data_IF_924661189457
#
_entry.id   IF_924661189457
#
_cell.length_a   1.000
_cell.length_b   1.000
_cell.length_c   1.000
_cell.angle_alpha   90.00
_cell.angle_beta   90.00
_cell.angle_gamma   90.00
#
_symmetry.space_group_name_H-M   'P 1'
#
loop_
_entity.id
_entity.type
_entity.pdbx_description
1 polymer ?
#
# COMPACT_ATOMS: atom_id res chain seq x y z
N UNK A 1 4.39 31.08 6.01
CA UNK A 1 4.83 29.47 6.26
C UNK A 1 4.01 28.50 6.83
N UNK A 2 3.96 29.25 8.05
CA UNK A 2 2.95 28.09 9.18
C UNK A 2 1.63 27.65 8.62
N UNK A 3 0.71 28.51 7.76
CA UNK A 3 -0.05 28.58 7.01
C UNK A 3 -0.61 27.37 6.04
N UNK A 4 0.47 27.60 5.43
CA UNK A 4 0.93 26.86 4.05
C UNK A 4 0.99 25.45 4.33
N UNK A 5 2.14 24.97 6.07
CA UNK A 5 2.32 23.73 6.25
C UNK A 5 0.86 22.92 6.97
N UNK A 6 0.27 24.08 7.40
CA UNK A 6 -0.97 23.56 7.99
C UNK A 6 -2.15 22.77 6.97
N UNK A 7 -1.92 23.60 5.96
CA UNK A 7 -3.29 23.03 4.84
C UNK A 7 -2.47 21.90 4.04
N UNK A 8 -1.05 21.82 3.80
CA UNK A 8 -0.52 20.63 3.29
C UNK A 8 -0.90 19.51 4.36
N UNK A 9 -0.42 19.73 5.04
CA UNK A 9 -0.70 18.20 6.50
C UNK A 9 -2.05 17.98 6.37
N UNK A 10 -3.00 18.88 6.76
CA UNK A 10 -4.71 18.57 6.45
C UNK A 10 -4.97 18.07 4.87
N UNK A 11 -4.23 18.33 4.00
CA UNK A 11 -4.51 18.06 2.35
C UNK A 11 -4.27 16.36 2.62
N UNK A 12 -2.78 16.32 3.59
CA UNK A 12 -2.07 14.75 3.11
C UNK A 12 -3.03 14.32 4.50
N UNK A 13 -3.80 14.27 4.92
CA UNK A 13 -4.44 13.61 6.07
C UNK A 13 -5.78 13.15 5.23
N UNK A 14 -6.32 13.76 4.57
CA UNK A 14 -7.67 13.58 3.96
C UNK A 14 -7.34 12.82 2.33
N UNK A 15 -6.63 13.37 1.31
CA UNK A 15 -6.29 13.10 0.80
C UNK A 15 -5.11 11.78 0.36
N UNK A 16 -5.08 10.49 -0.20
CA UNK A 16 -5.76 10.26 -1.17
C UNK A 16 -6.63 9.92 -0.68
N UNK A 17 -7.32 9.44 0.59
CA UNK A 17 -8.15 8.28 1.13
C UNK A 17 -9.71 8.95 0.90
N UNK A 18 -10.51 10.16 1.16
CA UNK A 18 -11.20 10.63 1.36
C UNK A 18 -11.45 11.41 0.32
N UNK A 19 -10.85 11.97 -0.30
CA UNK A 19 -11.37 12.91 -1.66
C UNK A 19 -12.15 11.50 -2.79
N UNK A 20 -12.42 11.79 -3.39
CA UNK A 20 -13.36 10.53 -4.28
C UNK A 20 -13.74 9.54 -3.64
N UNK A 21 -14.22 9.42 -2.22
CA UNK A 21 -14.00 8.14 -2.31
C UNK A 21 -16.10 7.74 -2.62
N UNK A 22 -15.93 6.08 -2.65
CA UNK A 22 -17.24 5.47 -3.61
C UNK A 22 -17.06 4.19 -2.91
N UNK A 23 -18.03 3.60 -3.47
CA UNK A 23 -18.39 2.28 -2.95
C UNK A 23 -17.49 1.14 -3.93
N UNK A 24 -17.11 0.03 -3.34
CA UNK A 24 -16.37 -1.19 -4.45
C UNK A 24 -17.65 -2.23 -4.59
N UNK A 25 -17.42 -2.81 -5.62
CA UNK A 25 -17.71 -4.26 -5.85
C UNK A 25 -17.07 -5.46 -5.45
N UNK A 26 -17.52 -5.87 -4.39
CA UNK A 26 -16.83 -6.96 -3.92
C UNK A 26 -17.18 -8.01 -4.28
N UNK A 27 -16.33 -8.82 -5.34
CA UNK A 27 -17.12 -10.64 -5.80
C UNK A 27 -16.29 -11.69 -4.82
N UNK A 28 -16.65 -12.86 -4.71
CA UNK A 28 -16.01 -13.92 -5.02
C UNK A 28 -14.38 -13.86 -5.61
N UNK A 29 -14.33 -13.19 -6.74
CA UNK A 29 -12.96 -13.28 -7.34
C UNK A 29 -11.86 -12.16 -6.65
N UNK A 30 -12.68 -11.20 -6.13
CA UNK A 30 -12.09 -10.80 -5.41
C UNK A 30 -11.35 -11.01 -3.84
N UNK A 31 -12.02 -11.48 -3.00
CA UNK A 31 -11.90 -11.93 -1.80
C UNK A 31 -10.99 -13.30 -2.61
N UNK A 32 -11.10 -14.28 -3.44
CA UNK A 32 -9.90 -15.55 -3.80
C UNK A 32 -8.65 -14.55 -4.04
N UNK A 33 -8.70 -13.40 -4.85
CA UNK A 33 -7.08 -13.00 -5.06
C UNK A 33 -6.64 -12.15 -3.96
N UNK A 34 -7.72 -12.22 -2.86
CA UNK A 34 -6.93 -11.44 -1.74
C UNK A 34 -6.61 -12.99 -0.88
N UNK A 35 -7.41 -13.91 -0.88
CA UNK A 35 -6.95 -14.68 0.21
C UNK A 35 -5.40 -15.55 -0.73
N UNK A 36 -5.38 -15.76 -2.10
CA UNK A 36 -4.21 -16.01 -2.60
C UNK A 36 -3.12 -15.30 -2.09
N UNK A 37 -3.19 -13.91 -2.15
CA UNK A 37 -1.94 -13.57 -1.77
C UNK A 37 -1.80 -13.52 -0.18
N UNK A 38 -2.47 -13.48 0.96
CA UNK A 38 -2.11 -13.56 2.02
C UNK A 38 -1.67 -14.92 2.36
N UNK A 39 -1.94 -16.47 1.56
CA UNK A 39 -1.16 -17.44 1.64
C UNK A 39 0.38 -17.63 1.24
N UNK A 40 0.56 -16.77 -0.17
CA UNK A 40 2.09 -16.99 -0.49
C UNK A 40 2.92 -16.27 0.55
N UNK A 41 3.86 -16.98 0.07
CA UNK A 41 5.04 -16.65 0.78
C UNK A 41 5.90 -15.34 -0.45
N UNK A 42 6.45 -14.12 0.90
CA UNK A 42 6.43 -12.39 0.84
C UNK A 42 7.76 -12.53 0.54
N UNK A 43 8.78 -11.58 -0.18
CA UNK A 43 9.87 -10.78 0.03
C UNK A 43 10.66 -12.18 -0.54
N UNK A 44 10.68 -12.97 -1.30
CA UNK A 44 11.55 -14.17 -1.86
C UNK A 44 11.74 -13.09 -3.42
N UNK A 45 12.77 -13.90 -3.78
CA UNK A 45 13.26 -13.74 -4.70
C UNK A 45 12.33 -13.44 -6.11
N UNK A 46 12.36 -12.68 -6.82
CA UNK A 46 11.37 -11.56 -7.54
C UNK A 46 11.90 -11.83 -9.21
N UNK A 47 12.30 -12.87 -9.81
CA UNK A 47 13.22 -12.65 -10.92
C UNK A 47 12.47 -11.56 -12.15
N UNK A 48 11.23 -11.62 -12.65
CA UNK A 48 11.02 -10.67 -13.18
C UNK A 48 10.73 -9.37 -12.71
N UNK A 49 10.46 -9.13 -11.77
CA UNK A 49 10.76 -7.80 -11.13
C UNK A 49 12.17 -7.01 -10.38
N UNK A 50 13.24 -7.92 -10.90
CA UNK A 50 14.64 -7.51 -10.76
C UNK A 50 14.55 -7.58 -9.13
N UNK A 51 13.81 -8.26 -8.24
CA UNK A 51 14.04 -8.20 -6.72
C UNK A 51 14.59 -10.04 -6.51
N UNK A 52 15.65 -9.31 -5.41
CA UNK A 52 16.88 -10.31 -5.54
C UNK A 52 16.12 -11.03 -3.95
N UNK A 53 14.97 -10.62 -3.66
CA UNK A 53 14.72 -11.14 -2.23
C UNK A 53 15.21 -10.26 -0.89
N UNK A 54 14.60 -10.41 0.16
CA UNK A 54 14.91 -9.70 1.68
C UNK A 54 16.13 -10.27 1.91
N UNK A 55 17.10 -9.66 2.49
CA UNK A 55 18.41 -9.49 2.70
C UNK A 55 18.76 -10.75 3.56
N UNK A 56 17.88 -11.06 4.57
CA UNK A 56 18.11 -12.07 5.17
C UNK A 56 16.23 -12.32 6.08
N UNK A 57 16.33 -13.96 6.66
CA UNK A 57 15.14 -14.06 7.08
C UNK A 57 14.34 -13.47 7.87
N UNK A 58 15.10 -13.24 9.02
CA UNK A 58 14.61 -11.77 10.08
C UNK A 58 13.49 -10.97 9.21
N UNK A 59 14.63 -10.10 8.35
CA UNK A 59 13.96 -8.79 7.55
C UNK A 59 12.31 -9.44 6.79
N UNK A 60 12.72 -10.45 6.19
CA UNK A 60 11.89 -11.16 5.07
C UNK A 60 10.53 -11.30 5.96
N UNK A 61 10.63 -12.12 7.47
CA UNK A 61 9.22 -12.03 8.22
C UNK A 61 8.80 -10.81 8.66
N UNK A 62 9.81 -10.28 8.91
CA UNK A 62 8.82 -8.88 9.54
C UNK A 62 8.15 -7.62 8.20
N UNK A 63 8.76 -7.76 6.97
CA UNK A 63 8.41 -7.17 6.14
C UNK A 63 6.86 -7.80 5.75
N UNK A 64 7.17 -9.50 5.45
CA UNK A 64 5.80 -10.16 5.38
C UNK A 64 4.77 -9.71 6.13
N UNK A 65 4.65 -9.72 7.41
CA UNK A 65 3.64 -9.58 8.39
C UNK A 65 2.93 -8.46 8.26
N UNK A 66 3.75 -7.37 7.87
CA UNK A 66 3.03 -6.01 7.36
C UNK A 66 2.25 -6.37 6.31
N UNK A 67 2.41 -6.85 5.14
CA UNK A 67 1.31 -7.39 4.18
C UNK A 67 0.30 -7.93 4.08
N UNK A 68 1.00 -9.10 5.47
CA UNK A 68 -0.46 -10.17 6.17
C UNK A 68 -1.12 -9.24 6.94
N UNK A 69 -0.78 -8.23 7.76
CA UNK A 69 -1.86 -8.05 8.29
C UNK A 69 -2.74 -6.87 7.52
N UNK A 70 -2.33 -5.94 6.56
CA UNK A 70 -3.23 -5.36 5.41
C UNK A 70 -4.26 -6.10 4.65
N UNK A 71 -3.98 -7.20 4.16
CA UNK A 71 -4.63 -8.28 3.65
C UNK A 71 -5.57 -9.32 4.15
N UNK A 72 -4.72 -9.35 5.44
CA UNK A 72 -6.12 -10.48 6.62
C UNK A 72 -7.02 -8.97 6.87
N UNK A 73 -6.82 -7.94 6.74
CA UNK A 73 -7.64 -6.85 7.88
C UNK A 73 -8.64 -6.84 6.74
N UNK A 74 -8.30 -6.32 5.31
CA UNK A 74 -9.02 -6.51 4.21
C UNK A 74 -9.90 -7.52 3.91
N UNK A 75 -9.72 -8.86 4.02
CA UNK A 75 -10.61 -10.30 3.93
C UNK A 75 -11.45 -10.08 4.96
N UNK A 76 -11.06 -9.73 6.15
CA UNK A 76 -12.13 -9.51 7.40
C UNK A 76 -13.21 -8.64 7.38
N UNK A 77 -12.56 -7.43 7.60
CA UNK A 77 -13.85 -6.02 7.00
C UNK A 77 -14.26 -5.57 5.69
N UNK A 78 -13.57 -5.52 4.75
CA UNK A 78 -14.00 -5.60 2.90
C UNK A 78 -15.48 -5.87 3.02
N UNK A 79 -16.30 -7.06 3.19
CA UNK A 79 -17.35 -7.50 2.98
C UNK A 79 -18.45 -6.51 3.77
N UNK A 80 -17.96 -6.07 4.53
CA UNK A 80 -19.07 -5.19 5.71
C UNK A 80 -18.85 -3.54 5.38
N UNK A 81 -17.45 -3.38 5.13
CA UNK A 81 -17.52 -1.96 4.69
C UNK A 81 -16.36 -1.72 3.24
N UNK A 82 -17.41 -2.09 2.17
CA UNK A 82 -16.44 -2.34 0.48
C UNK A 82 -16.19 -1.40 0.17
N UNK A 83 -15.29 0.17 0.71
CA UNK A 83 -15.25 1.10 0.44
C UNK A 83 -13.79 1.87 -0.20
N UNK A 84 -13.86 2.25 -1.01
CA UNK A 84 -12.13 2.52 -1.65
C UNK A 84 -11.51 3.30 -1.00
N UNK A 85 -12.18 4.16 -0.25
CA UNK A 85 -11.33 5.08 1.46
C UNK A 85 -10.78 4.30 2.04
N UNK A 86 -11.69 2.78 2.61
CA UNK A 86 -11.23 1.95 3.57
C UNK A 86 -9.81 0.81 3.18
N UNK A 87 -10.38 0.44 2.07
CA UNK A 87 -9.20 0.26 1.25
C UNK A 87 -7.45 0.93 1.00
N UNK A 88 -8.15 1.94 0.86
CA UNK A 88 -6.35 3.44 0.47
C UNK A 88 -6.06 4.00 2.14
N UNK A 89 -7.11 3.52 3.21
CA UNK A 89 -6.71 3.70 4.87
C UNK A 89 -5.71 2.67 5.22
N UNK A 90 -6.35 1.38 4.81
CA UNK A 90 -5.62 0.49 5.50
C UNK A 90 -4.17 0.31 4.76
N UNK A 91 -4.15 0.87 3.04
CA UNK A 91 -2.91 0.85 2.97
C UNK A 91 -1.93 1.67 3.30
N UNK A 92 -2.55 2.83 3.67
CA UNK A 92 -1.80 4.26 4.13
C UNK A 92 -1.24 3.68 5.46
N UNK A 93 -1.76 3.09 6.22
CA UNK A 93 -1.84 2.87 7.39
C UNK A 93 -0.01 1.64 7.42
N UNK A 94 -0.14 1.34 6.59
CA UNK A 94 0.85 -0.67 6.31
C UNK A 94 1.68 0.20 5.58
N UNK A 95 1.76 1.35 4.71
CA UNK A 95 3.06 2.38 4.45
C UNK A 95 4.11 2.73 5.40
N UNK A 96 2.97 4.18 6.13
CA UNK A 96 3.89 4.53 7.25
C UNK A 96 3.98 3.87 8.52
N UNK A 97 3.53 2.43 8.43
CA UNK A 97 4.17 1.73 9.67
C UNK A 97 5.54 0.94 9.13
N UNK A 98 5.49 0.29 7.80
CA UNK A 98 6.59 0.10 7.31
C UNK A 98 7.65 0.27 7.36
N UNK A 99 8.74 -1.19 8.09
CA UNK A 99 9.93 -0.41 8.08
C UNK A 99 11.25 -1.40 7.74
N UNK A 100 11.56 -0.68 6.34
CA UNK A 100 12.26 -0.72 5.38
C UNK A 100 14.00 -0.15 5.33
N UNK A 101 14.81 -1.19 5.45
CA UNK A 101 16.22 -0.74 5.85
C UNK A 101 16.77 0.13 3.99
N UNK A 102 15.79 -0.26 3.01
CA UNK A 102 16.44 -0.13 1.57
C UNK A 102 15.34 -0.02 0.87
N UNK A 103 16.14 0.32 -0.24
CA UNK A 103 14.60 0.28 -1.66
C UNK A 103 13.73 -0.70 -2.14
N UNK A 104 14.45 -1.46 -1.95
CA UNK A 104 14.00 -2.80 -2.83
C UNK A 104 13.06 -3.64 -1.94
N UNK A 105 13.17 -3.11 -0.42
CA UNK A 105 12.07 -4.17 -0.13
C UNK A 105 10.90 -3.00 -0.44
N UNK A 106 10.65 -1.60 0.22
CA UNK A 106 9.67 -0.49 -0.65
C UNK A 106 9.28 -0.84 -1.85
N UNK A 107 10.02 -1.08 -2.93
CA UNK A 107 9.29 -1.42 -4.22
C UNK A 107 8.73 -2.38 -4.22
N UNK A 108 9.30 -3.71 -3.56
CA UNK A 108 8.51 -4.84 -3.04
C UNK A 108 7.07 -4.70 -2.71
N UNK A 109 6.87 -3.86 -1.52
CA UNK A 109 6.12 -3.49 -0.77
C UNK A 109 4.83 -3.19 -1.66
N UNK A 110 5.22 -1.53 -2.43
CA UNK A 110 4.37 -1.16 -3.80
C UNK A 110 4.08 -2.36 -4.15
N UNK A 111 4.79 -3.02 -5.00
CA UNK A 111 3.71 -4.30 -5.87
C UNK A 111 2.77 -4.82 -5.08
N UNK A 112 3.47 -5.44 -3.86
CA UNK A 112 1.86 -6.02 -3.09
C UNK A 112 1.03 -4.97 -2.96
N UNK A 113 0.87 -3.79 -2.97
CA UNK A 113 -0.09 -2.59 -2.43
C UNK A 113 -0.92 -2.33 -4.11
N UNK A 114 -0.51 -2.09 -5.19
CA UNK A 114 -1.20 -2.53 -6.45
C UNK A 114 -1.37 -3.92 -6.70
N UNK A 115 -1.05 -5.20 -6.28
CA UNK A 115 -2.23 -6.39 -6.28
C UNK A 115 -3.52 -5.83 -5.32
N UNK A 116 -3.53 -5.45 -4.62
CA UNK A 116 -4.23 -5.67 -3.32
C UNK A 116 -5.41 -4.26 -4.09
N UNK A 117 -4.89 -3.24 -4.63
CA UNK A 117 -5.85 -2.45 -5.79
C UNK A 117 -6.33 -3.19 -7.05
N UNK A 118 -5.96 -3.83 -7.92
CA UNK A 118 -6.02 -4.77 -8.54
C UNK A 118 -7.49 -5.80 -7.85
N UNK A 119 -6.83 -6.33 -7.11
CA UNK A 119 -8.14 -7.29 -6.52
C UNK A 119 -9.66 -6.73 -5.99
N UNK A 120 -9.24 -5.24 -5.22
CA UNK A 120 -10.59 -4.38 -4.96
C UNK A 120 -11.42 -3.59 -6.27
N UNK A 121 -10.70 -3.94 -7.25
CA UNK A 121 -10.99 -3.29 -8.47
C UNK A 121 -10.30 -1.09 -7.87
N UNK A 122 -9.74 -1.04 -7.49
CA UNK A 122 -9.46 0.45 -7.02
C UNK A 122 -8.28 0.67 -8.49
N UNK A 123 -8.53 1.62 -9.82
CA UNK A 123 -8.04 1.78 -10.83
C UNK A 123 -6.71 2.48 -10.15
N UNK A 124 -7.15 3.59 -9.53
CA UNK A 124 -6.10 4.75 -9.02
C UNK A 124 -6.26 4.86 -7.76
N UNK A 125 -5.48 5.22 -7.21
CA UNK A 125 -5.03 5.33 -5.82
C UNK A 125 -4.71 6.90 -5.26
N UNK A 126 -4.36 7.68 -6.18
CA UNK A 126 -4.02 9.00 -6.28
C UNK A 126 -2.68 9.34 -6.16
N UNK A 127 -2.28 8.98 -6.18
CA UNK A 127 -0.22 8.84 -5.96
C UNK A 127 -0.21 8.59 -4.58
N UNK A 128 -0.88 8.17 -3.68
CA UNK A 128 -0.43 7.65 -2.35
C UNK A 128 0.71 6.39 -2.39
N UNK A 129 0.65 5.56 -3.61
CA UNK A 129 2.29 4.86 -3.52
C UNK A 129 3.49 5.48 -4.22
N UNK A 130 3.31 7.04 -5.19
CA UNK A 130 4.12 7.62 -5.28
C UNK A 130 4.30 8.29 -3.93
N UNK A 131 3.62 9.35 -3.84
CA UNK A 131 3.79 10.10 -2.85
C UNK A 131 4.86 9.33 -1.58
N UNK A 132 4.47 8.38 -0.99
CA UNK A 132 5.22 7.20 0.03
C UNK A 132 6.69 7.28 -0.56
N UNK A 133 6.29 6.62 -1.89
CA UNK A 133 7.95 6.26 -2.12
C UNK A 133 9.05 6.86 -2.64
N UNK A 134 8.74 8.33 -3.14
CA UNK A 134 9.62 9.42 -3.61
C UNK A 134 9.12 10.78 -2.77
N UNK A 135 8.11 10.94 -2.01
CA UNK A 135 8.36 12.18 -1.09
C UNK A 135 7.01 12.85 -1.92
N UNK A 136 6.59 14.12 -1.02
CA UNK A 136 5.91 15.28 -1.57
C UNK A 136 6.62 16.36 -2.02
N UNK A 137 6.63 17.29 -3.31
CA UNK A 137 5.94 16.13 -4.32
C UNK A 137 7.34 15.70 -5.11
N UNK A 138 6.81 14.69 -5.76
CA UNK A 138 7.85 13.58 -6.55
C UNK A 138 9.26 14.02 -6.72
N UNK A 139 10.13 13.75 -5.74
CA UNK A 139 11.62 14.50 -6.13
C UNK A 139 12.10 15.70 -6.04
N UNK A 140 11.10 16.65 -6.92
CA UNK A 140 11.29 18.47 -6.58
C UNK A 140 12.18 18.60 -4.98
N UNK A 141 12.23 18.00 -4.17
CA UNK A 141 13.14 18.28 -3.03
C UNK A 141 14.20 17.31 -2.82
N UNK A 142 14.87 16.80 -3.98
CA UNK A 142 16.20 15.76 -4.40
C UNK A 142 16.73 16.71 -6.01
N UNK A 143 16.48 17.75 -6.20
CA UNK A 143 16.70 18.62 -7.43
C UNK A 143 17.51 19.48 -6.83
N UNK A 144 17.86 19.53 -5.84
CA UNK A 144 18.49 20.92 -5.10
C UNK A 144 19.94 20.30 -4.16
#
# INVERSE_FOLDING_TARGET
LTFIAGVTGLLFVIWPTSLGDRALTITPTSLAALNYLQLERKFVEDFPNHYPGAPNEAVRVVAQASVDALVRDLINELPRNPRRSFVLGKIKMTLASFQATDSEERDQLIRYCERVLQATGIENADELLNVWRYGFPYGWVRAV
#
